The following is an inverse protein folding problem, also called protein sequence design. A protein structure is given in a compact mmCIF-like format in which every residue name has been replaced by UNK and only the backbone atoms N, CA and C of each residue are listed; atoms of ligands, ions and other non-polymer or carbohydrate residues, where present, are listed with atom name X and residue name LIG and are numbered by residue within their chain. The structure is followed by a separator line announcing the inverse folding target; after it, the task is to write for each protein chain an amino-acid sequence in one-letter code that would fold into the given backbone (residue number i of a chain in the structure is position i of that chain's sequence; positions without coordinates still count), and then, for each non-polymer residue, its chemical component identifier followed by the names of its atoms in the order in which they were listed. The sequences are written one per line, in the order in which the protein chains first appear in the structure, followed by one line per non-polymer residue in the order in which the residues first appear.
data_IF_585415194168
#
_entry.id   IF_585415194168
#
_cell.length_a   1.000
_cell.length_b   1.000
_cell.length_c   1.000
_cell.angle_alpha   90.00
_cell.angle_beta   90.00
_cell.angle_gamma   90.00
#
_symmetry.space_group_name_H-M   'P 1'
#
loop_
_entity.id
_entity.type
_entity.pdbx_description
1 polymer ?
#
# COMPACT_ATOMS: atom_id res chain seq x y z
N UNK A 1 -2.31 -6.07 -5.29
CA UNK A 1 -1.35 -5.77 -4.34
C UNK A 1 -2.72 -4.69 -3.69
N UNK A 2 -3.10 -5.36 -2.12
CA UNK A 2 -4.19 -5.04 -1.25
C UNK A 2 -3.74 -3.30 -0.85
N UNK A 3 -4.66 -2.81 -0.72
CA UNK A 3 -5.11 -1.79 0.11
C UNK A 3 -4.90 -1.50 1.17
N UNK A 4 -5.05 -2.49 1.60
CA UNK A 4 -4.97 -2.69 3.30
C UNK A 4 -3.64 -3.09 3.60
N UNK A 5 -2.77 -2.92 2.82
CA UNK A 5 -1.49 -3.33 3.65
C UNK A 5 -0.81 -2.00 3.45
N UNK A 6 -1.55 -0.80 2.59
CA UNK A 6 -0.78 0.56 2.57
C UNK A 6 -0.44 1.06 4.10
N UNK A 7 -0.71 0.72 5.46
CA UNK A 7 -0.69 1.25 6.21
C UNK A 7 0.44 0.53 7.41
N UNK A 8 0.89 -0.61 6.89
CA UNK A 8 2.31 -0.91 7.25
C UNK A 8 3.29 -1.10 6.02
N UNK A 9 3.29 -1.10 5.07
CA UNK A 9 4.27 -0.72 4.22
C UNK A 9 5.03 0.65 4.10
N UNK A 10 5.40 1.75 5.01
CA UNK A 10 5.92 2.87 4.74
C UNK A 10 7.17 2.23 4.69
N UNK A 11 7.93 1.09 5.26
CA UNK A 11 9.52 1.02 4.89
C UNK A 11 9.28 0.55 3.63
N UNK A 12 8.34 -0.16 2.55
CA UNK A 12 8.59 -0.35 1.58
C UNK A 12 9.18 0.85 0.13
N UNK A 13 8.09 1.58 0.73
CA UNK A 13 8.10 3.12 -0.41
C UNK A 13 9.63 3.96 0.49
N UNK A 14 9.49 3.93 1.57
CA UNK A 14 11.17 4.53 1.89
C UNK A 14 12.25 4.22 1.49
N UNK A 15 12.10 2.69 1.31
CA UNK A 15 13.42 1.88 0.53
C UNK A 15 13.69 2.33 -1.13
N UNK A 16 12.64 2.88 -1.68
CA UNK A 16 13.22 3.02 -3.41
C UNK A 16 12.91 4.41 -3.43
N UNK A 17 13.00 4.99 -2.62
CA UNK A 17 12.93 6.90 -2.56
C UNK A 17 14.78 6.83 -1.89
N UNK A 18 15.00 6.22 -0.83
CA UNK A 18 16.47 6.09 -0.98
C UNK A 18 17.45 5.82 -1.81
N UNK A 19 16.83 4.27 -2.10
CA UNK A 19 17.82 3.92 -3.17
C UNK A 19 17.85 4.78 -4.94
N UNK A 20 16.98 5.31 -4.82
CA UNK A 20 17.36 6.39 -5.94
C UNK A 20 17.62 7.72 -5.15
N UNK A 21 18.26 7.98 -4.16
CA UNK A 21 18.37 8.78 -3.79
C UNK A 21 18.22 10.51 -3.69
N UNK A 22 16.83 9.78 -3.46
CA UNK A 22 15.72 11.09 -2.94
C UNK A 22 16.25 11.53 -1.47
N UNK A 23 16.05 12.75 -1.46
CA UNK A 23 15.93 12.91 0.24
C UNK A 23 14.37 13.38 0.88
N UNK A 24 14.28 13.08 1.77
CA UNK A 24 13.40 13.06 3.28
C UNK A 24 13.13 14.19 3.35
N UNK A 25 12.17 15.20 3.01
CA UNK A 25 12.14 15.79 3.73
C UNK A 25 10.84 16.44 4.75
N UNK A 26 10.80 16.31 5.81
CA UNK A 26 9.84 16.86 7.00
C UNK A 26 9.70 18.17 7.60
N UNK A 27 8.81 18.47 8.09
CA UNK A 27 8.16 19.77 8.76
C UNK A 27 9.19 19.55 10.18
N UNK A 28 9.03 20.71 10.83
CA UNK A 28 9.35 20.33 12.70
C UNK A 28 8.19 19.53 12.87
N UNK A 29 8.69 18.77 14.32
CA UNK A 29 7.42 18.48 14.86
C UNK A 29 6.84 19.49 15.78
N UNK A 30 7.04 20.51 16.00
CA UNK A 30 5.95 21.70 16.62
C UNK A 30 4.91 21.94 15.77
N UNK A 31 5.17 22.10 14.20
CA UNK A 31 3.92 22.24 13.67
C UNK A 31 3.30 20.52 12.52
N UNK A 32 4.19 19.80 12.85
CA UNK A 32 3.54 18.87 11.68
C UNK A 32 2.53 17.63 13.01
N UNK A 33 2.00 18.19 13.75
CA UNK A 33 1.13 17.03 14.16
C UNK A 33 0.24 16.68 14.19
N UNK A 34 -0.30 15.41 13.74
CA UNK A 34 -1.86 14.52 13.18
C UNK A 34 -2.36 14.05 14.29
N UNK A 35 -3.43 14.07 14.26
CA UNK A 35 -4.35 13.40 15.27
C UNK A 35 -5.09 12.20 14.40
N UNK A 36 -4.93 10.98 14.69
CA UNK A 36 -5.06 9.64 14.17
C UNK A 36 -7.03 10.09 14.62
N UNK A 37 -8.52 9.50 13.72
CA UNK A 37 -9.46 9.32 14.06
C UNK A 37 -9.52 8.06 14.73
N UNK A 38 -9.60 8.00 16.49
CA UNK A 38 -10.22 6.40 17.16
C UNK A 38 -10.71 5.29 15.75
N UNK A 39 -10.05 4.66 16.28
CA UNK A 39 -10.76 3.49 15.67
C UNK A 39 -10.40 1.83 16.29
N UNK A 40 -11.11 1.32 16.13
CA UNK A 40 -11.00 -0.08 16.81
C UNK A 40 -9.90 -0.92 15.77
N UNK A 41 -9.50 -1.79 16.09
CA UNK A 41 -8.42 -3.47 15.37
C UNK A 41 -9.79 -3.95 14.57
N UNK A 42 -9.76 -3.62 13.32
CA UNK A 42 -10.27 -4.07 12.27
C UNK A 42 -10.09 -5.46 12.11
N UNK A 43 -9.99 -6.76 12.70
CA UNK A 43 -9.27 -7.99 12.32
C UNK A 43 -9.80 -8.95 11.26
N UNK A 44 -11.17 -8.20 10.55
CA UNK A 44 -11.64 -8.64 9.18
C UNK A 44 -11.17 -8.13 8.15
N UNK A 45 -10.91 -6.55 8.31
CA UNK A 45 -10.40 -6.17 7.27
C UNK A 45 -9.03 -6.23 7.17
N UNK A 46 -8.48 -6.45 8.16
CA UNK A 46 -7.04 -6.03 8.43
C UNK A 46 -6.16 -7.11 9.03
N UNK A 47 -6.57 -8.08 8.92
CA UNK A 47 -5.62 -9.32 9.20
C UNK A 47 -4.05 -9.31 9.24
N UNK A 48 -3.75 -9.47 9.96
CA UNK A 48 -1.78 -9.49 9.86
C UNK A 48 -1.25 -10.52 8.65
N UNK A 49 -0.68 -9.74 7.75
CA UNK A 49 0.27 -10.27 6.69
C UNK A 49 1.29 -11.17 7.27
N UNK A 50 1.02 -12.42 6.94
CA UNK A 50 1.92 -13.75 7.31
C UNK A 50 2.96 -13.72 6.61
N UNK A 51 3.12 -13.01 4.99
CA UNK A 51 3.97 -12.84 4.08
C UNK A 51 4.79 -11.09 4.29
N UNK A 52 4.61 -10.41 5.38
CA UNK A 52 5.20 -9.10 5.29
C UNK A 52 7.18 -9.11 5.00
N UNK A 53 7.72 -9.39 6.18
CA UNK A 53 8.99 -9.83 5.95
C UNK A 53 9.56 -10.58 4.35
N UNK A 54 9.02 -11.46 4.01
CA UNK A 54 9.06 -11.80 2.59
C UNK A 54 8.76 -10.40 1.44
N UNK A 55 7.83 -10.18 1.52
CA UNK A 55 7.29 -8.98 0.73
C UNK A 55 8.60 -8.25 0.49
N UNK A 56 8.90 -7.66 2.14
CA UNK A 56 9.91 -7.01 2.36
C UNK A 56 11.28 -7.23 1.36
N UNK A 57 11.42 -8.45 1.86
CA UNK A 57 13.03 -8.69 1.31
C UNK A 57 12.92 -8.97 -0.55
N UNK A 58 11.67 -8.96 -1.00
CA UNK A 58 11.53 -9.25 -2.32
C UNK A 58 12.45 -7.89 -2.90
N UNK A 59 11.20 -6.41 -2.21
CA UNK A 59 11.39 -5.23 -2.75
C UNK A 59 12.99 -5.00 -3.95
N UNK A 60 13.71 -5.32 -3.11
CA UNK A 60 15.05 -4.62 -3.55
C UNK A 60 15.60 -5.32 -4.79
N UNK A 61 14.59 -6.54 -5.12
CA UNK A 61 14.70 -7.17 -6.66
C UNK A 61 13.56 -6.56 -7.43
N UNK A 62 12.35 -6.29 -6.92
CA UNK A 62 10.89 -6.15 -7.96
C UNK A 62 10.88 -5.08 -7.74
N UNK A 63 11.07 -3.71 -7.07
CA UNK A 63 10.91 -2.20 -7.05
C UNK A 63 10.53 -1.66 -8.78
N UNK A 64 11.40 -2.32 -9.66
CA UNK A 64 11.35 -1.40 -10.98
C UNK A 64 9.94 -2.00 -12.03
N UNK A 65 9.61 -3.41 -11.26
CA UNK A 65 9.09 -3.75 -12.05
C UNK A 65 7.82 -4.24 -11.34
N UNK A 66 7.30 -3.61 -10.22
CA UNK A 66 6.41 -3.85 -10.00
C UNK A 66 5.96 -2.79 -8.77
N UNK A 67 4.99 -1.59 -9.43
CA UNK A 67 4.32 -0.60 -8.91
C UNK A 67 3.51 -0.08 -9.92
N UNK A 68 3.82 1.16 -10.44
CA UNK A 68 3.11 2.16 -11.37
C UNK A 68 3.10 1.68 -12.50
N UNK A 69 4.08 0.61 -13.29
CA UNK A 69 3.49 0.55 -14.53
C UNK A 69 2.93 -1.11 -14.21
N UNK A 70 2.79 -1.80 -13.08
CA UNK A 70 2.42 -3.13 -13.65
C UNK A 70 0.82 -3.19 -12.30
N UNK A 71 0.21 -2.00 -12.21
CA UNK A 71 -1.13 -2.02 -11.41
C UNK A 71 -2.21 -2.52 -12.37
N UNK A 72 -2.94 -3.63 -11.90
CA UNK A 72 -4.26 -3.91 -12.55
C UNK A 72 -5.23 -3.36 -11.52
N UNK A 73 -6.21 -2.73 -11.73
CA UNK A 73 -7.68 -2.57 -11.42
C UNK A 73 -9.04 -2.00 -12.34
N UNK A 74 -9.78 -2.20 -11.88
CA UNK A 74 -10.91 -1.94 -12.87
C UNK A 74 -11.80 -0.97 -12.18
N UNK A 75 -12.27 0.14 -12.51
CA UNK A 75 -12.78 1.18 -11.98
C UNK A 75 -14.41 0.87 -12.23
N UNK A 76 -15.43 0.84 -10.96
CA UNK A 76 -16.53 0.52 -10.73
C UNK A 76 -17.05 1.48 -10.72
N UNK A 77 -17.12 2.58 -10.20
CA UNK A 77 -17.87 3.68 -10.34
C UNK A 77 -16.75 4.96 -9.93
N UNK A 78 -17.09 6.01 -11.13
CA UNK A 78 -17.17 7.76 -10.45
C UNK A 78 -18.11 8.24 -10.07
N UNK A 79 -18.04 9.02 -8.47
CA UNK A 79 -18.92 10.04 -8.88
C UNK A 79 -18.48 11.37 -8.25
N UNK A 80 -18.70 12.63 -9.10
CA UNK A 80 -18.11 13.72 -8.71
C UNK A 80 -19.19 14.39 -7.48
N UNK A 81 -18.70 14.68 -6.15
CA UNK A 81 -19.07 15.32 -4.92
C UNK A 81 -18.65 17.02 -4.61
N UNK A 82 -19.87 17.51 -4.23
CA UNK A 82 -18.81 18.91 -4.64
C UNK A 82 -17.88 19.01 -3.54
N UNK A 83 -17.70 17.94 -2.37
CA UNK A 83 -16.14 18.09 -1.72
C UNK A 83 -15.15 17.49 -2.34
N UNK A 84 -15.24 16.12 -3.33
CA UNK A 84 -14.43 15.47 -3.37
C UNK A 84 -15.22 14.53 -4.78
N UNK A 85 -13.99 13.90 -5.32
CA UNK A 85 -14.23 12.64 -6.51
C UNK A 85 -14.04 11.53 -5.71
N UNK A 86 -15.51 10.84 -5.92
CA UNK A 86 -15.58 8.80 -5.31
C UNK A 86 -14.74 8.49 -6.59
N UNK A 87 -14.10 7.50 -6.56
CA UNK A 87 -13.59 6.60 -7.11
C UNK A 87 -13.98 5.06 -6.82
N UNK A 88 -14.34 4.64 -7.05
CA UNK A 88 -14.68 3.02 -6.44
C UNK A 88 -13.57 2.08 -7.31
N UNK A 89 -13.05 1.49 -6.87
CA UNK A 89 -11.70 0.54 -7.61
C UNK A 89 -12.19 -1.09 -7.31
N UNK A 90 -12.02 -1.98 -8.08
CA UNK A 90 -12.17 -3.54 -7.69
C UNK A 90 -10.09 -3.82 -8.46
N UNK A 91 -9.33 -4.26 -6.79
CA UNK A 91 -8.08 -4.22 -7.13
C UNK A 91 -7.93 -5.76 -7.81
N UNK A 92 -9.07 -6.82 -8.18
CA UNK A 92 -8.76 -8.01 -8.62
C UNK A 92 -7.81 -8.74 -7.32
N UNK A 93 -8.72 -8.66 -6.44
CA UNK A 93 -7.42 -9.61 -4.97
C UNK A 93 -7.69 -10.71 -5.20
N UNK A 94 -8.71 -11.12 -5.48
CA UNK A 94 -8.35 -12.89 -5.26
C UNK A 94 -8.06 -13.75 -6.33
N UNK A 95 -7.38 -13.35 -7.73
CA UNK A 95 -6.76 -13.46 -8.49
C UNK A 95 -5.19 -13.52 -7.65
N UNK A 96 -4.88 -12.02 -7.28
CA UNK A 96 -3.20 -11.28 -7.53
C UNK A 96 -2.96 -12.17 -5.99
N UNK A 97 -3.40 -11.78 -5.49
CA UNK A 97 -3.30 -12.32 -3.94
C UNK A 97 -2.89 -13.36 -3.85
N UNK A 98 -3.56 -14.92 -4.08
CA UNK A 98 -3.73 -16.39 -4.36
C UNK A 98 -2.35 -16.61 -5.25
N UNK A 99 -2.20 -15.94 -6.50
CA UNK A 99 -0.84 -15.90 -6.67
C UNK A 99 0.46 -15.66 -5.87
N UNK A 100 0.50 -14.50 -5.32
CA UNK A 100 1.78 -14.19 -4.46
C UNK A 100 1.71 -15.10 -3.15
N UNK A 101 1.09 -15.65 -2.31
CA UNK A 101 1.08 -16.75 -1.69
C UNK A 101 1.64 -17.44 -2.01
N UNK A 102 1.24 -17.86 -3.26
CA UNK A 102 1.65 -19.76 -3.91
C UNK A 102 3.48 -18.95 -3.90
N UNK A 103 3.52 -18.08 -4.55
CA UNK A 103 4.99 -17.89 -4.76
C UNK A 103 5.75 -17.14 -3.90
N UNK A 104 5.72 -17.31 -2.58
CA UNK A 104 6.29 -16.35 -1.22
C UNK A 104 5.94 -18.07 -0.29
N UNK A 105 5.33 -18.72 -0.65
CA UNK A 105 5.11 -19.80 0.37
C UNK A 105 4.55 -19.35 1.59
N UNK A 106 3.45 -18.76 1.79
CA UNK A 106 2.76 -17.95 2.79
C UNK A 106 1.21 -17.72 2.40
#
# INVERSE_FOLDING_TARGET
MDLRELFLDANLFLFRVSVVGYKIARYPAKIARYKMIKHTHEAKSNPVNKCRYKLMAQTKKQWMNDGLNSLKYEVVKIELLPLYTHILVDLLEMGESKAIKKALKC
#
